data_IF_177418954854
#
_entry.id   IF_177418954854
#
_cell.length_a   1.000
_cell.length_b   1.000
_cell.length_c   1.000
_cell.angle_alpha   90.00
_cell.angle_beta   90.00
_cell.angle_gamma   90.00
#
_symmetry.space_group_name_H-M   'P 1'
#
loop_
_entity.id
_entity.type
_entity.pdbx_description
1 polymer ?
#
# COMPACT_ATOMS: atom_id res chain seq x y z
N UNK A 1 -4.21 -15.10 -15.64
CA UNK A 1 -3.10 -15.27 -15.21
C UNK A 1 -2.94 -14.68 -13.52
N UNK A 2 -2.07 -15.23 -12.62
CA UNK A 2 -2.01 -14.45 -11.27
C UNK A 2 -0.40 -14.78 -10.85
N UNK A 3 -0.43 -13.45 -10.22
CA UNK A 3 0.78 -12.92 -9.61
C UNK A 3 0.64 -12.47 -7.84
N UNK A 4 1.34 -13.60 -6.89
CA UNK A 4 1.47 -13.16 -5.92
C UNK A 4 2.44 -13.08 -4.73
N UNK A 5 1.94 -11.68 -3.84
CA UNK A 5 3.21 -11.00 -3.22
C UNK A 5 3.38 -11.35 -1.59
N UNK A 6 3.63 -11.92 -1.06
CA UNK A 6 3.53 -12.33 0.06
C UNK A 6 3.34 -10.85 1.28
N UNK A 7 2.74 -11.00 2.07
CA UNK A 7 2.88 -9.67 3.71
C UNK A 7 4.26 -9.88 3.69
N UNK A 8 4.75 -10.67 3.97
CA UNK A 8 6.01 -10.62 3.98
C UNK A 8 6.84 -10.02 3.47
N UNK A 9 6.99 -10.52 2.49
CA UNK A 9 7.79 -9.75 1.45
C UNK A 9 7.01 -8.10 1.15
N UNK A 10 6.24 -7.41 0.94
CA UNK A 10 5.92 -6.36 1.02
C UNK A 10 6.39 -5.39 2.05
N UNK A 11 6.16 -6.02 3.62
CA UNK A 11 6.56 -5.74 4.96
C UNK A 11 8.43 -5.26 4.45
N UNK A 12 9.20 -6.37 4.31
CA UNK A 12 10.26 -6.52 4.26
C UNK A 12 10.65 -5.39 2.88
N UNK A 13 10.58 -5.31 1.90
CA UNK A 13 10.62 -4.07 0.67
C UNK A 13 10.53 -2.95 1.14
N UNK A 14 8.99 -2.44 2.19
CA UNK A 14 8.64 -1.07 2.69
C UNK A 14 9.54 -0.62 3.92
N UNK A 15 9.74 -1.86 4.21
CA UNK A 15 10.83 -1.81 5.66
C UNK A 15 11.92 -0.85 5.73
N UNK A 16 12.72 -1.89 4.28
CA UNK A 16 13.91 -1.37 3.81
C UNK A 16 13.84 0.25 2.96
N UNK A 17 13.06 0.43 2.57
CA UNK A 17 12.78 1.73 1.75
C UNK A 17 12.66 2.87 2.82
N UNK A 18 11.70 2.18 3.61
CA UNK A 18 11.32 3.54 4.71
C UNK A 18 12.35 3.76 5.97
N UNK A 19 12.92 3.08 6.30
CA UNK A 19 13.73 2.49 7.49
C UNK A 19 12.56 2.61 8.83
N UNK A 20 11.58 2.09 8.41
CA UNK A 20 10.03 2.18 9.25
C UNK A 20 9.94 0.47 9.19
N UNK A 21 9.33 -0.21 10.81
CA UNK A 21 8.57 -1.60 10.94
C UNK A 21 7.20 -1.18 10.51
N UNK A 22 7.17 -1.68 9.14
CA UNK A 22 5.73 -1.63 8.77
C UNK A 22 5.17 -2.98 8.97
N UNK A 23 3.52 -3.36 9.18
CA UNK A 23 3.15 -4.60 9.03
C UNK A 23 1.97 -4.65 8.19
N UNK A 24 1.53 -5.11 7.17
CA UNK A 24 0.38 -5.88 6.74
C UNK A 24 -0.19 -6.55 7.27
N UNK A 25 -1.62 -6.61 7.60
CA UNK A 25 -2.43 -7.36 8.17
C UNK A 25 -3.76 -7.30 6.70
N UNK A 26 -4.77 -8.91 6.89
CA UNK A 26 -5.75 -8.83 5.97
C UNK A 26 -6.68 -8.41 6.98
N UNK A 27 -7.54 -8.04 5.87
CA UNK A 27 -8.96 -7.39 6.55
C UNK A 27 -10.59 -8.22 5.48
N UNK A 28 -10.17 -8.63 4.22
CA UNK A 28 -11.47 -8.52 3.44
C UNK A 28 -10.38 -8.78 1.90
N UNK A 29 -11.09 -9.17 0.97
CA UNK A 29 -10.56 -9.35 -0.23
C UNK A 29 -10.53 -8.26 -1.19
N UNK A 30 -10.58 -6.79 -0.40
CA UNK A 30 -10.22 -5.66 -1.50
C UNK A 30 -9.42 -4.59 0.18
N UNK A 31 -9.12 -4.95 1.09
CA UNK A 31 -8.94 -4.29 2.12
C UNK A 31 -7.78 -4.77 3.09
N UNK A 32 -6.59 -3.84 3.10
CA UNK A 32 -5.81 -4.35 3.76
C UNK A 32 -5.40 -2.85 5.08
N UNK A 33 -5.16 -3.58 6.09
CA UNK A 33 -4.60 -2.63 7.10
C UNK A 33 -3.06 -2.53 7.28
N UNK A 34 -2.50 -1.51 7.13
CA UNK A 34 -1.25 -1.03 7.14
C UNK A 34 -0.98 -0.45 8.28
N UNK A 35 0.06 -1.06 9.59
CA UNK A 35 0.33 -0.30 10.69
C UNK A 35 1.74 0.04 10.99
N UNK A 36 1.88 0.87 11.42
CA UNK A 36 3.91 1.67 12.29
C UNK A 36 3.60 2.17 13.01
N UNK A 37 4.75 2.03 13.51
CA UNK A 37 5.12 3.04 15.24
C UNK A 37 5.37 4.55 14.54
N UNK A 38 4.61 5.09 15.19
CA UNK A 38 4.77 6.79 15.53
C UNK A 38 5.38 6.99 16.83
N UNK A 39 6.78 7.66 16.69
CA UNK A 39 7.93 8.05 17.86
C UNK A 39 7.43 9.94 18.09
N UNK A 40 6.48 10.16 18.77
CA UNK A 40 5.78 11.29 19.32
C UNK A 40 7.03 11.76 20.59
N UNK A 41 7.81 11.08 20.82
CA UNK A 41 8.75 11.75 21.55
C UNK A 41 8.78 11.89 22.94
N UNK A 42 7.46 11.80 23.60
CA UNK A 42 6.96 11.27 25.02
C UNK A 42 6.20 10.18 24.97
N UNK A 43 5.91 9.47 23.95
CA UNK A 43 4.75 8.36 23.72
C UNK A 43 5.63 7.69 22.29
N UNK A 44 5.04 6.29 22.12
CA UNK A 44 5.48 5.80 21.05
C UNK A 44 4.18 4.91 20.80
N UNK A 45 3.44 4.82 19.28
CA UNK A 45 2.11 4.71 19.48
C UNK A 45 1.98 4.28 17.52
N UNK A 46 1.48 2.53 17.39
CA UNK A 46 1.15 2.34 16.56
C UNK A 46 -0.33 2.57 16.20
N UNK A 47 -0.08 3.34 14.73
CA UNK A 47 -1.01 3.56 13.78
C UNK A 47 -1.31 2.67 12.87
N UNK A 48 -2.74 1.59 12.70
CA UNK A 48 -3.35 1.55 11.63
C UNK A 48 -4.15 2.18 10.59
N UNK A 49 -3.94 2.31 9.30
CA UNK A 49 -4.40 2.63 8.76
C UNK A 49 -5.20 1.36 7.66
N UNK A 50 -7.13 1.42 7.50
CA UNK A 50 -7.18 0.44 6.31
C UNK A 50 -6.84 0.98 5.00
N UNK A 51 -6.75 0.10 3.63
CA UNK A 51 -6.66 0.62 2.47
C UNK A 51 -7.21 -0.15 1.47
N UNK A 52 -8.25 0.10 1.02
CA UNK A 52 -8.90 -0.25 0.12
C UNK A 52 -8.96 -0.14 -1.24
N UNK A 53 -8.48 -1.28 -1.90
CA UNK A 53 -8.66 -1.14 -3.45
C UNK A 53 -9.77 -1.08 -4.09
N UNK A 54 -10.19 0.06 -5.01
CA UNK A 54 -10.72 0.98 -5.52
C UNK A 54 -10.98 0.09 -7.17
N UNK A 55 -9.58 0.67 -7.76
CA UNK A 55 -9.45 0.08 -9.11
C UNK A 55 -8.09 -0.16 -9.56
N UNK A 56 -7.75 -0.41 -10.69
CA UNK A 56 -6.75 -0.01 -11.65
C UNK A 56 -6.82 0.16 -12.97
N UNK A 57 -6.35 1.38 -13.35
CA UNK A 57 -5.98 1.73 -14.87
C UNK A 57 -4.60 1.75 -15.31
N UNK A 58 -4.62 1.10 -15.96
CA UNK A 58 -3.03 0.72 -16.51
C UNK A 58 -2.15 0.31 -15.12
N UNK A 59 -0.75 1.00 -15.29
CA UNK A 59 -0.33 0.67 -14.45
C UNK A 59 -0.48 1.43 -12.85
N UNK A 60 -1.56 2.20 -12.87
CA UNK A 60 -1.80 3.46 -11.91
C UNK A 60 -3.13 2.11 -10.77
N UNK A 61 -2.45 2.36 -9.31
CA UNK A 61 -3.78 1.79 -8.24
C UNK A 61 -4.39 3.00 -8.21
N UNK A 62 -5.89 2.80 -7.84
CA UNK A 62 -6.26 3.68 -6.82
C UNK A 62 -6.73 3.05 -5.54
N UNK A 63 -6.39 3.52 -4.71
CA UNK A 63 -7.20 3.00 -2.82
C UNK A 63 -7.31 4.23 -2.33
N UNK A 64 -8.26 4.05 -1.06
CA UNK A 64 -8.88 5.04 -0.35
C UNK A 64 -8.07 4.13 1.10
N UNK A 65 -7.70 5.34 2.00
CA UNK A 65 -7.28 5.02 3.66
C UNK A 65 -8.22 5.32 3.67
N UNK A 66 -8.68 4.95 5.09
CA UNK A 66 -9.82 4.92 5.97
C UNK A 66 -8.97 4.59 7.51
N UNK A 67 -9.59 5.68 8.73
CA UNK A 67 -9.02 5.57 9.91
C UNK A 67 -10.00 4.88 10.64
N UNK A 68 -9.52 4.16 12.34
CA UNK A 68 -10.59 4.03 13.08
C UNK A 68 -11.02 5.22 13.64
N UNK A 69 -11.69 4.95 14.50
CA UNK A 69 -12.35 6.19 15.29
C UNK A 69 -11.06 6.86 16.40
N UNK A 70 -11.33 8.17 16.00
CA UNK A 70 -10.03 8.53 17.02
C UNK A 70 -8.99 8.86 16.60
N UNK A 71 -8.73 8.81 15.46
CA UNK A 71 -7.36 8.53 14.96
C UNK A 71 -6.64 9.73 13.68
N UNK A 72 -7.57 10.18 13.24
CA UNK A 72 -7.67 10.77 12.09
C UNK A 72 -6.53 11.73 12.35
N UNK A 73 -6.57 12.21 13.68
CA UNK A 73 -5.59 13.60 13.82
C UNK A 73 -3.87 13.01 13.54
N UNK A 74 -3.79 11.42 13.79
CA UNK A 74 -2.28 10.65 13.99
C UNK A 74 -2.29 10.42 12.61
N UNK A 75 -3.71 10.38 11.22
CA UNK A 75 -3.09 9.98 10.34
C UNK A 75 -2.04 10.70 9.53
N UNK A 76 -2.18 12.26 9.43
CA UNK A 76 -1.96 13.30 8.86
C UNK A 76 -0.48 13.27 9.40
N UNK A 77 -0.42 13.54 10.46
CA UNK A 77 1.11 13.13 10.98
C UNK A 77 2.02 11.61 10.41
N UNK A 78 1.13 10.59 10.20
CA UNK A 78 1.67 9.54 10.12
C UNK A 78 1.77 9.36 8.40
N UNK A 79 0.85 10.18 7.52
CA UNK A 79 1.16 10.25 5.99
C UNK A 79 2.06 11.16 5.74
N UNK A 80 2.40 12.34 6.48
CA UNK A 80 3.81 13.25 6.19
C UNK A 80 4.93 12.31 6.10
N UNK A 81 4.86 11.47 7.40
CA UNK A 81 6.14 11.18 8.11
C UNK A 81 6.62 9.72 6.40
N UNK A 82 5.19 9.23 5.96
CA UNK A 82 5.42 8.32 5.03
C UNK A 82 5.69 8.90 3.82
N UNK A 83 5.45 9.92 3.34
CA UNK A 83 5.50 10.76 2.43
C UNK A 83 7.00 11.26 2.23
N UNK A 84 7.49 11.61 3.36
CA UNK A 84 8.90 11.98 3.17
C UNK A 84 9.93 10.84 3.01
N UNK A 85 9.60 9.57 3.06
CA UNK A 85 10.38 8.34 2.95
C UNK A 85 9.85 7.38 1.90
N UNK A 86 9.18 7.93 1.39
CA UNK A 86 8.50 7.01 0.20
C UNK A 86 9.12 7.80 -1.19
N UNK A 87 9.69 7.73 -2.45
CA UNK A 87 10.66 7.97 -3.50
C UNK A 87 9.18 9.17 -4.21
N UNK A 88 9.89 10.22 -4.59
CA UNK A 88 8.90 11.20 -5.64
C UNK A 88 8.32 10.27 -6.19
N UNK A 89 7.13 10.41 -6.38
CA UNK A 89 6.33 10.20 -8.29
C UNK A 89 6.01 8.95 -7.46
N UNK A 90 5.83 8.13 -6.88
CA UNK A 90 5.35 7.19 -6.36
C UNK A 90 3.57 6.77 -5.96
N UNK A 91 3.10 7.79 -5.30
CA UNK A 91 2.23 7.97 -4.98
C UNK A 91 1.62 9.73 -4.55
N UNK A 92 0.83 10.03 -5.55
CA UNK A 92 -0.79 11.00 -5.51
C UNK A 92 -1.52 10.83 -4.92
N UNK A 93 -1.56 11.90 -3.64
CA UNK A 93 -2.99 12.18 -2.94
C UNK A 93 -3.87 12.40 -3.91
N UNK A 94 -5.31 12.45 -3.97
CA UNK A 94 -6.37 12.65 -4.83
C UNK A 94 -7.36 13.16 -3.45
N UNK A 95 -8.33 13.85 -4.10
CA UNK A 95 -9.74 14.25 -3.05
C UNK A 95 -10.62 12.44 -2.53
N UNK A 96 -11.00 13.18 -1.18
CA UNK A 96 -12.25 11.66 -0.69
C UNK A 96 -10.83 10.62 -0.10
N UNK A 97 -9.77 11.20 0.35
CA UNK A 97 -8.92 10.09 1.25
C UNK A 97 -8.39 8.92 0.10
N UNK A 98 -8.59 9.35 -1.30
CA UNK A 98 -7.74 8.56 -2.44
C UNK A 98 -6.17 8.71 -2.45
N UNK A 99 -5.66 7.51 -2.70
CA UNK A 99 -4.31 7.64 -3.15
C UNK A 99 -4.18 7.02 -4.67
N UNK A 100 -3.53 7.62 -5.72
CA UNK A 100 -3.41 6.98 -6.37
C UNK A 100 -1.46 6.43 -6.60
N UNK A 101 -1.18 5.19 -6.49
CA UNK A 101 -0.10 4.69 -6.63
C UNK A 101 0.57 4.32 -8.06
N UNK A 102 1.51 4.52 -8.54
CA UNK A 102 2.19 3.82 -9.74
C UNK A 102 3.23 2.98 -9.15
N UNK A 103 2.67 1.89 -10.12
CA UNK A 103 2.86 0.20 -9.34
C UNK A 103 4.33 0.47 -10.57
N UNK A 104 4.04 1.20 -11.71
CA UNK A 104 5.77 0.55 -12.30
C UNK A 104 6.52 1.83 -11.78
N UNK A 105 6.84 2.09 -10.70
CA UNK A 105 7.87 2.91 -9.88
C UNK A 105 8.51 2.26 -8.81
N UNK A 106 7.93 0.70 -8.13
CA UNK A 106 8.05 0.25 -7.52
C UNK A 106 8.75 -1.09 -8.65
N UNK A 107 10.36 -0.89 -7.91
CA UNK A 107 10.97 -2.34 -8.80
C UNK A 107 10.66 -3.76 -8.72
N UNK A 108 10.10 -4.40 -7.69
CA UNK A 108 9.40 -5.32 -7.18
C UNK A 108 8.47 -5.94 -8.53
N UNK A 109 7.73 -4.77 -8.69
CA UNK A 109 6.13 -4.75 -9.31
C UNK A 109 6.50 -4.52 -11.00
N UNK A 110 7.62 -3.64 -11.29
CA UNK A 110 7.46 -3.49 -12.72
C UNK A 110 7.93 -4.33 -13.53
N UNK A 111 8.97 -5.79 -13.56
CA UNK A 111 8.54 -7.02 -14.22
C UNK A 111 7.83 -7.23 -14.02
N UNK A 112 6.79 -7.60 -13.37
CA UNK A 112 4.86 -8.47 -13.46
C UNK A 112 4.61 -7.30 -14.17
N UNK A 113 4.28 -6.12 -14.06
CA UNK A 113 3.69 -5.46 -15.60
C UNK A 113 3.88 -5.31 -16.86
N UNK A 114 5.39 -5.53 -16.66
CA UNK A 114 5.71 -5.77 -18.85
C UNK A 114 5.15 -7.17 -18.94
N UNK A 115 5.11 -7.79 -18.25
CA UNK A 115 4.31 -9.05 -18.69
C UNK A 115 2.91 -9.51 -18.50
N UNK A 116 2.36 -8.88 -17.13
CA UNK A 116 1.09 -8.67 -17.51
C UNK A 116 0.44 -7.51 -17.37
N UNK A 117 -0.97 -7.47 -17.96
CA UNK A 117 -1.60 -6.32 -17.94
C UNK A 117 -2.65 -6.67 -16.47
N UNK A 118 -2.42 -5.95 -15.50
CA UNK A 118 -3.42 -6.43 -14.14
C UNK A 118 -4.22 -5.84 -14.27
N UNK A 119 -5.34 -6.13 -14.39
CA UNK A 119 -6.90 -5.93 -14.15
C UNK A 119 -7.59 -6.00 -12.84
N UNK A 120 -6.95 -6.58 -11.88
CA UNK A 120 -7.26 -6.58 -10.63
C UNK A 120 -6.10 -7.61 -9.78
N UNK A 121 -6.94 -6.73 -8.17
CA UNK A 121 -5.70 -6.86 -6.98
C UNK A 121 -6.90 -7.69 -6.23
N UNK A 122 -6.54 -8.41 -5.64
CA UNK A 122 -7.19 -9.02 -4.26
C UNK A 122 -6.61 -9.71 -3.25
N UNK A 123 -7.04 -9.72 -1.95
CA UNK A 123 -6.26 -9.87 -0.85
C UNK A 123 -6.21 -10.90 0.16
N UNK A 124 -5.49 -12.10 -0.01
CA UNK A 124 -5.58 -13.36 0.75
C UNK A 124 -5.13 -12.63 2.22
N UNK A 125 -5.37 -13.96 3.32
CA UNK A 125 -4.57 -14.20 4.44
C UNK A 125 -3.30 -13.99 4.56
N UNK A 126 -2.71 -14.28 3.49
CA UNK A 126 -0.76 -14.49 3.24
C UNK A 126 -0.46 -13.40 2.43
N UNK A 127 -1.47 -12.83 1.04
CA UNK A 127 -0.64 -12.01 0.15
C UNK A 127 -1.41 -11.36 -0.47
N UNK A 128 -0.83 -10.46 -0.71
CA UNK A 128 -1.75 -9.71 -2.35
C UNK A 128 -1.93 -10.70 -3.60
N UNK A 129 -2.60 -10.46 -4.29
CA UNK A 129 -2.61 -11.31 -5.32
C UNK A 129 -3.61 -10.32 -6.46
N UNK A 130 -2.35 -10.27 -7.94
CA UNK A 130 -2.49 -9.34 -8.60
C UNK A 130 -3.14 -10.34 -9.89
N UNK A 131 -4.10 -10.08 -10.39
CA UNK A 131 -5.26 -11.07 -11.51
C UNK A 131 -4.97 -9.93 -12.91
N UNK A 132 -4.64 -11.05 -13.91
CA UNK A 132 -4.74 -10.08 -15.26
C UNK A 132 -4.16 -10.88 -16.71
N UNK A 133 -4.16 -10.60 -17.54
CA UNK A 133 -3.82 -11.17 -19.00
C UNK A 133 -2.37 -10.99 -19.47
N UNK A 134 -1.90 -12.20 -20.11
CA UNK A 134 -0.27 -11.69 -21.10
C UNK A 134 -0.68 -10.26 -21.53
N UNK A 135 0.50 -9.65 -21.06
CA UNK A 135 1.01 -8.48 -22.20
C UNK A 135 1.52 -9.27 -23.86
N UNK A 136 1.33 -8.68 -24.36
CA UNK A 136 1.86 -8.87 -25.93
C UNK A 136 2.89 -8.12 -26.68
#
# INVERSE_FOLDING_TARGET
MKAAVSYQELQRLVSEKTHQPIKFDFVDDKTMKVSYGVDLGFMKKEVGINIKVLDMAGSDLRVRYSTGFGMDGLVGVALNLVKNKIPEGLMEEQPDQVLLVHLDKIDKVKPILERIAVQDINMTEESVVMEGSFRE
#
